data_IF_111604237125
#
_entry.id   IF_111604237125
#
_cell.length_a   1.000
_cell.length_b   1.000
_cell.length_c   1.000
_cell.angle_alpha   90.00
_cell.angle_beta   90.00
_cell.angle_gamma   90.00
#
_symmetry.space_group_name_H-M   'P 1'
#
loop_
_entity.id
_entity.type
_entity.pdbx_description
1 polymer ?
#
# COMPACT_ATOMS: atom_id res chain seq x y z
N UNK A 1 1.49 -17.91 0.30
CA UNK A 1 1.79 -16.18 0.17
C UNK A 1 -0.04 -15.48 0.51
N UNK A 2 -0.09 -14.77 1.43
CA UNK A 2 -1.11 -13.74 2.43
C UNK A 2 -0.05 -12.46 2.14
N UNK A 3 -1.06 -11.73 1.15
CA UNK A 3 -0.65 -9.83 1.50
C UNK A 3 -1.91 -9.14 1.29
N UNK A 4 -1.67 -7.88 2.12
CA UNK A 4 -2.54 -6.48 1.92
C UNK A 4 -2.03 -5.54 1.55
N UNK A 5 -2.90 -5.09 0.08
CA UNK A 5 -2.60 -4.38 -0.81
C UNK A 5 -3.57 -2.50 -0.50
N UNK A 6 -2.54 -1.56 -0.30
CA UNK A 6 -3.10 -0.40 -0.06
C UNK A 6 -2.56 0.74 -0.98
N UNK A 7 -3.33 1.98 -1.12
CA UNK A 7 -2.56 3.11 -2.07
C UNK A 7 -3.02 4.49 -0.91
N UNK A 8 -2.02 4.96 -0.72
CA UNK A 8 -1.70 6.86 -0.78
C UNK A 8 -2.25 7.12 -1.74
N UNK A 9 -2.91 7.97 -0.99
CA UNK A 9 -3.82 9.29 -2.17
C UNK A 9 -3.16 11.15 -1.53
N UNK A 10 -2.84 11.28 -2.77
CA UNK A 10 -2.61 12.80 -2.71
C UNK A 10 -3.65 13.68 -3.60
N UNK A 11 -3.50 14.56 -2.67
CA UNK A 11 -4.53 15.97 -3.15
C UNK A 11 -4.07 16.61 -4.17
N UNK A 12 -4.09 16.82 -5.21
CA UNK A 12 -3.07 18.24 -6.21
C UNK A 12 -3.49 19.17 -5.98
N UNK A 13 -4.38 19.92 -5.35
CA UNK A 13 -4.70 21.32 -4.76
C UNK A 13 -4.14 21.84 -3.34
N UNK A 14 -3.97 21.05 -2.27
CA UNK A 14 -3.09 20.88 -1.26
C UNK A 14 -1.53 21.42 -1.26
N UNK A 15 -1.24 20.67 -2.75
CA UNK A 15 0.80 21.24 -2.99
C UNK A 15 0.84 22.58 -3.43
N UNK A 16 -0.41 23.20 -3.76
CA UNK A 16 0.20 25.03 -4.04
C UNK A 16 0.66 25.47 -2.54
N UNK A 17 -0.35 25.15 -1.53
CA UNK A 17 -1.06 26.06 -0.55
C UNK A 17 -0.57 26.13 0.70
N UNK A 18 0.63 25.01 0.66
CA UNK A 18 0.74 24.44 2.33
C UNK A 18 2.62 24.52 2.47
N UNK A 19 3.10 25.39 2.87
CA UNK A 19 4.01 25.98 3.18
C UNK A 19 4.37 27.00 4.61
N UNK A 20 3.91 26.01 5.64
CA UNK A 20 4.78 26.26 6.98
C UNK A 20 3.97 25.36 8.03
N UNK A 21 5.30 25.19 9.02
CA UNK A 21 4.98 24.45 10.51
C UNK A 21 5.21 23.04 10.47
N UNK A 22 6.11 22.88 11.12
CA UNK A 22 6.62 21.04 12.01
C UNK A 22 6.41 21.50 13.19
N UNK A 23 5.92 20.66 14.21
CA UNK A 23 6.02 20.43 15.30
C UNK A 23 5.91 18.98 15.96
N UNK A 24 7.51 18.95 16.53
CA UNK A 24 8.23 17.66 16.99
C UNK A 24 7.34 17.37 18.07
N UNK A 25 6.52 15.88 18.26
CA UNK A 25 6.64 14.91 19.49
C UNK A 25 7.18 13.77 19.60
N UNK A 26 7.82 13.56 20.79
CA UNK A 26 8.42 12.33 21.40
C UNK A 26 7.56 11.37 21.84
N UNK A 27 8.03 10.42 21.14
CA UNK A 27 7.06 9.21 21.74
C UNK A 27 8.04 7.90 21.93
N UNK A 28 8.35 7.45 22.57
CA UNK A 28 8.34 5.84 23.56
C UNK A 28 9.01 4.80 22.66
N UNK A 29 9.97 4.48 22.59
CA UNK A 29 10.19 2.94 22.80
C UNK A 29 9.49 1.67 22.20
N UNK A 30 8.73 1.82 21.13
CA UNK A 30 8.31 1.00 20.33
C UNK A 30 9.10 0.04 19.46
N UNK A 31 9.32 -1.00 18.78
CA UNK A 31 9.69 -1.77 17.86
C UNK A 31 9.81 -0.43 16.54
N UNK A 32 10.64 0.15 16.45
CA UNK A 32 10.79 1.38 15.14
C UNK A 32 10.61 0.72 14.01
N UNK A 33 9.50 0.84 13.26
CA UNK A 33 9.91 0.20 11.92
C UNK A 33 10.70 1.28 11.27
N UNK A 34 11.73 0.15 10.27
CA UNK A 34 12.51 0.87 9.59
C UNK A 34 12.63 0.71 8.18
N UNK A 35 12.94 1.50 7.54
CA UNK A 35 13.01 1.69 6.15
C UNK A 35 14.14 1.73 5.40
N UNK A 36 14.33 0.87 4.64
CA UNK A 36 15.46 0.73 3.04
C UNK A 36 14.98 1.47 2.37
N UNK A 37 16.07 1.94 1.27
CA UNK A 37 15.98 1.78 0.08
C UNK A 37 16.49 0.50 -0.82
N UNK A 38 15.85 0.28 -1.66
CA UNK A 38 16.09 -1.13 -2.28
C UNK A 38 16.62 -0.14 -3.43
N UNK A 39 15.67 0.10 -4.67
CA UNK A 39 15.76 1.15 -5.32
C UNK A 39 15.65 2.63 -5.51
N UNK A 40 16.67 3.38 -5.42
CA UNK A 40 16.62 4.85 -5.16
C UNK A 40 15.33 5.44 -6.06
N UNK A 41 14.66 6.11 -5.41
CA UNK A 41 13.75 7.10 -6.13
C UNK A 41 12.21 6.00 -6.36
N UNK A 42 12.62 4.79 -6.31
CA UNK A 42 11.45 4.13 -6.77
C UNK A 42 10.48 2.84 -6.11
N UNK A 43 11.83 2.13 -5.34
CA UNK A 43 11.31 0.92 -4.15
C UNK A 43 11.84 0.57 -2.66
N UNK A 44 10.82 0.78 -1.88
CA UNK A 44 11.30 0.99 -0.90
C UNK A 44 10.81 -0.14 0.36
N UNK A 45 11.45 -0.49 0.95
CA UNK A 45 11.49 -2.01 1.77
C UNK A 45 11.20 -1.33 3.44
N UNK A 46 9.72 -1.33 4.13
CA UNK A 46 9.57 -1.39 5.72
C UNK A 46 9.60 -2.54 5.94
N UNK A 47 10.44 -3.07 7.05
CA UNK A 47 10.39 -3.63 8.56
C UNK A 47 9.48 -3.51 9.42
N UNK A 48 9.02 -4.40 10.10
CA UNK A 48 8.82 -4.95 11.40
C UNK A 48 7.04 -3.44 11.25
N UNK A 49 6.36 -3.27 10.47
CA UNK A 49 5.28 -2.31 10.17
C UNK A 49 4.13 -2.67 10.80
N UNK A 50 3.84 -4.51 10.92
CA UNK A 50 3.22 -5.25 11.27
C UNK A 50 3.50 -6.23 12.33
N UNK A 51 3.12 -6.42 13.45
CA UNK A 51 3.97 -7.49 14.34
C UNK A 51 2.59 -8.64 13.73
N UNK A 52 3.28 -9.69 13.94
CA UNK A 52 2.98 -10.97 13.64
C UNK A 52 1.36 -11.53 14.22
N UNK A 53 0.92 -10.82 15.04
CA UNK A 53 -0.59 -11.17 15.77
C UNK A 53 -1.34 -10.30 14.92
N UNK A 54 -0.64 -8.92 14.62
CA UNK A 54 -1.85 -8.24 13.70
C UNK A 54 -1.66 -8.56 12.33
N UNK A 55 -0.56 -9.49 11.48
CA UNK A 55 -0.68 -10.38 10.32
C UNK A 55 -1.64 -11.40 10.30
N UNK A 56 -2.14 -12.22 12.06
CA UNK A 56 -2.56 -13.01 11.99
C UNK A 56 -4.12 -13.10 11.92
N UNK A 57 -4.11 -11.57 12.54
CA UNK A 57 -5.58 -11.25 13.16
C UNK A 57 -6.35 -10.88 11.56
N UNK A 58 -5.59 -10.57 10.40
CA UNK A 58 -5.90 -9.78 9.12
C UNK A 58 -5.81 -11.08 8.80
N UNK A 59 -5.48 -12.26 8.58
CA UNK A 59 -5.72 -13.34 7.79
C UNK A 59 -6.78 -14.01 8.34
N UNK A 60 -7.09 -14.09 9.82
CA UNK A 60 -8.16 -14.60 10.28
C UNK A 60 -9.59 -14.01 9.98
N UNK A 61 -9.33 -12.52 9.81
CA UNK A 61 -10.44 -11.97 9.21
C UNK A 61 -11.07 -12.03 7.66
N UNK A 62 -9.84 -12.47 6.83
CA UNK A 62 -9.87 -12.69 5.41
C UNK A 62 -10.36 -13.99 5.96
N UNK A 63 -10.22 -14.86 6.00
CA UNK A 63 -10.61 -16.57 5.86
C UNK A 63 -12.11 -16.55 6.91
N UNK A 64 -12.39 -16.02 7.73
CA UNK A 64 -13.97 -16.09 8.61
C UNK A 64 -14.88 -15.03 7.60
N UNK A 65 -14.44 -13.87 7.09
CA UNK A 65 -15.65 -12.93 6.21
C UNK A 65 -16.28 -13.98 4.84
N UNK A 66 -16.16 -15.17 4.44
CA UNK A 66 -16.55 -15.60 3.22
C UNK A 66 -15.31 -16.03 2.13
N UNK A 67 -14.09 -16.04 2.55
CA UNK A 67 -13.04 -16.03 1.67
C UNK A 67 -12.87 -15.53 0.51
N UNK A 68 -11.62 -16.12 0.05
CA UNK A 68 -10.54 -15.71 -0.75
C UNK A 68 -11.72 -15.63 -2.24
N UNK A 69 -12.31 -15.16 -3.07
CA UNK A 69 -12.64 -14.68 -4.74
C UNK A 69 -11.71 -15.58 -5.48
N UNK A 70 -11.70 -16.52 -6.11
CA UNK A 70 -11.05 -16.97 -6.97
C UNK A 70 -10.87 -16.07 -8.24
N UNK A 71 -9.34 -15.58 -8.58
CA UNK A 71 -9.90 -14.85 -9.92
C UNK A 71 -8.25 -15.52 -10.76
N UNK A 72 -8.64 -15.54 -11.80
CA UNK A 72 -7.88 -17.10 -12.91
C UNK A 72 -8.42 -15.67 -14.40
N UNK A 73 -6.92 -15.54 -15.23
CA UNK A 73 -7.03 -15.13 -16.38
C UNK A 73 -5.85 -15.35 -17.14
N UNK A 74 -5.77 -15.60 -18.29
CA UNK A 74 -4.73 -15.77 -18.81
C UNK A 74 -3.59 -14.49 -19.22
N UNK A 75 -2.52 -14.07 -19.71
CA UNK A 75 -1.85 -13.15 -20.35
C UNK A 75 -2.48 -12.51 -21.44
N UNK A 76 -2.50 -10.78 -21.73
CA UNK A 76 -3.20 -10.43 -23.18
C UNK A 76 -1.90 -9.36 -23.38
N UNK A 77 -1.84 -8.83 -24.72
CA UNK A 77 -1.29 -7.91 -24.86
C UNK A 77 -1.53 -6.66 -23.67
N UNK A 78 -2.47 -6.62 -23.24
CA UNK A 78 -2.64 -5.16 -22.20
C UNK A 78 -3.29 -5.26 -20.91
N UNK A 79 -3.35 -6.67 -20.38
CA UNK A 79 -3.53 -7.32 -19.10
C UNK A 79 -2.62 -8.73 -18.90
N UNK A 80 -2.26 -8.15 -18.00
CA UNK A 80 -1.15 -9.18 -16.91
C UNK A 80 -1.64 -10.89 -16.45
N UNK A 81 -0.82 -11.94 -16.43
CA UNK A 81 -1.75 -12.99 -16.23
C UNK A 81 -2.07 -12.68 -14.57
N UNK A 82 -2.97 -13.39 -14.37
CA UNK A 82 -3.55 -13.36 -13.01
C UNK A 82 -4.23 -14.59 -12.51
N UNK A 83 -3.44 -15.28 -11.31
CA UNK A 83 -4.28 -16.82 -10.83
C UNK A 83 -4.49 -16.70 -9.28
N UNK A 84 -5.24 -16.12 -8.39
CA UNK A 84 -5.08 -15.92 -6.79
C UNK A 84 -6.29 -15.85 -6.14
N UNK A 85 -6.27 -15.78 -5.21
CA UNK A 85 -7.41 -15.74 -4.23
C UNK A 85 -7.71 -14.11 -4.06
N UNK A 86 -8.57 -13.39 -3.67
CA UNK A 86 -8.86 -11.98 -3.50
C UNK A 86 -9.79 -11.80 -3.09
N UNK A 87 -9.36 -10.81 -2.00
CA UNK A 87 -10.61 -9.67 -1.22
C UNK A 87 -10.43 -8.67 -1.76
N UNK A 88 -11.22 -7.75 -1.90
CA UNK A 88 -11.49 -6.36 -2.18
C UNK A 88 -12.90 -6.02 -1.43
N UNK A 89 -12.24 -4.71 -0.84
CA UNK A 89 -13.34 -4.10 -0.10
C UNK A 89 -13.10 -2.60 0.30
N UNK A 90 -14.53 -1.48 0.11
CA UNK A 90 -14.42 -0.50 0.51
C UNK A 90 -14.26 -0.21 2.03
N UNK A 91 -13.28 -0.02 2.66
CA UNK A 91 -13.10 0.51 4.02
C UNK A 91 -12.13 1.27 4.34
N UNK A 92 -13.02 2.93 4.77
CA UNK A 92 -12.17 4.00 4.68
C UNK A 92 -11.85 4.39 6.03
N UNK A 93 -12.73 3.92 6.90
CA UNK A 93 -12.24 3.57 8.62
C UNK A 93 -10.84 2.82 9.04
N UNK A 94 -10.54 1.90 8.27
CA UNK A 94 -9.57 1.04 8.58
C UNK A 94 -8.27 1.60 7.48
N UNK A 95 -8.58 2.05 6.12
CA UNK A 95 -7.45 2.93 5.23
C UNK A 95 -7.20 3.87 6.05
N UNK A 96 -7.53 4.79 7.02
CA UNK A 96 -7.58 6.24 7.64
C UNK A 96 -6.46 5.28 8.70
N UNK A 97 -6.64 4.33 9.88
CA UNK A 97 -6.16 3.96 10.57
C UNK A 97 -4.72 4.08 9.99
N UNK A 98 -4.77 2.53 8.92
CA UNK A 98 -3.07 2.21 8.12
C UNK A 98 -2.64 3.54 7.94
N UNK A 99 -3.25 4.25 7.29
CA UNK A 99 -2.49 5.46 6.79
C UNK A 99 -1.86 5.60 7.93
N UNK A 100 -2.29 6.32 9.01
CA UNK A 100 -1.90 6.82 10.09
C UNK A 100 -0.80 6.25 11.23
N UNK A 101 -0.87 4.89 11.09
CA UNK A 101 0.38 3.60 11.11
C UNK A 101 1.62 3.82 10.20
N UNK A 102 0.93 4.29 8.84
CA UNK A 102 2.40 4.40 8.10
C UNK A 102 2.83 5.55 7.96
N UNK A 103 2.33 6.40 8.32
CA UNK A 103 2.58 8.15 7.94
C UNK A 103 4.53 8.20 8.43
N UNK A 104 5.16 7.53 9.26
CA UNK A 104 6.26 7.93 9.18
C UNK A 104 6.89 7.40 8.37
N UNK A 105 6.82 6.24 7.67
CA UNK A 105 7.12 5.40 6.53
C UNK A 105 6.61 6.21 5.07
N UNK A 106 5.21 6.92 5.29
CA UNK A 106 4.96 7.51 4.05
C UNK A 106 5.81 8.73 3.86
N UNK A 107 6.21 9.34 4.94
CA UNK A 107 6.70 10.73 5.01
C UNK A 107 8.23 10.36 4.19
N UNK A 108 8.84 9.14 5.00
CA UNK A 108 10.06 9.31 4.29
C UNK A 108 10.30 8.77 3.03
N UNK A 109 9.19 8.16 2.57
CA UNK A 109 9.06 7.46 0.89
C UNK A 109 8.76 8.74 0.06
N UNK A 110 8.15 9.74 0.33
CA UNK A 110 7.37 10.72 -0.08
C UNK A 110 8.75 12.28 -0.23
N UNK A 111 9.76 11.62 0.52
CA UNK A 111 10.73 12.63 0.17
C UNK A 111 11.31 12.45 -0.59
N UNK A 112 11.79 11.04 -0.83
CA UNK A 112 12.79 9.88 -0.99
C UNK A 112 12.20 9.65 -2.30
N UNK A 113 11.22 9.39 -3.08
CA UNK A 113 10.70 9.08 -4.10
C UNK A 113 10.22 10.06 -5.72
N UNK A 114 10.92 9.65 -6.42
CA UNK A 114 10.45 10.52 -7.54
C UNK A 114 8.93 10.18 -8.11
N UNK A 115 8.48 11.03 -8.20
CA UNK A 115 7.00 10.63 -9.50
C UNK A 115 6.75 11.79 -10.51
N UNK A 116 6.56 11.17 -11.79
CA UNK A 116 6.89 11.85 -12.63
C UNK A 116 6.21 13.42 -12.58
N UNK A 117 4.94 13.74 -12.27
CA UNK A 117 4.23 14.80 -12.26
C UNK A 117 4.37 15.67 -11.06
N UNK A 118 4.93 15.42 -10.35
CA UNK A 118 5.47 16.35 -8.94
C UNK A 118 6.85 16.25 -8.62
N UNK A 119 7.20 17.39 -8.00
CA UNK A 119 8.80 17.59 -7.38
C UNK A 119 8.45 17.13 -5.97
N UNK A 120 10.07 16.35 -5.97
CA UNK A 120 10.06 15.56 -4.22
C UNK A 120 9.14 16.08 -3.13
N UNK A 121 9.05 17.70 -3.48
CA UNK A 121 8.64 18.35 -2.24
C UNK A 121 7.13 18.56 -2.55
N UNK A 122 6.47 18.23 -3.35
CA UNK A 122 5.16 18.43 -3.63
C UNK A 122 3.96 17.27 -3.26
N UNK A 123 4.92 15.88 -3.03
CA UNK A 123 3.94 14.62 -3.14
C UNK A 123 3.74 14.43 -1.40
N UNK A 124 2.79 15.17 -1.45
CA UNK A 124 2.21 14.83 0.13
C UNK A 124 1.05 13.77 0.48
N UNK A 125 1.27 12.73 0.53
CA UNK A 125 0.04 11.70 1.03
C UNK A 125 -0.74 12.33 1.66
N UNK A 126 -2.22 12.56 2.10
CA UNK A 126 -3.55 12.89 2.78
C UNK A 126 -4.11 11.37 3.57
N UNK A 127 -4.21 10.56 2.50
CA UNK A 127 -4.81 9.31 3.01
C UNK A 127 -4.33 8.14 2.77
N UNK A 128 -5.11 6.82 3.02
CA UNK A 128 -5.00 5.79 1.72
C UNK A 128 -5.94 5.27 1.06
N UNK A 129 -6.40 4.71 -0.23
CA UNK A 129 -7.34 4.86 -1.08
C UNK A 129 -7.99 3.59 0.03
N UNK A 130 -9.87 3.84 0.20
CA UNK A 130 -10.42 3.41 1.05
C UNK A 130 -10.80 1.67 0.48
N UNK A 131 -10.60 1.31 -1.35
CA UNK A 131 -10.00 0.25 -1.73
C UNK A 131 -8.98 -0.73 -1.49
N UNK A 132 -9.64 -1.60 0.00
CA UNK A 132 -8.34 -2.39 0.37
C UNK A 132 -8.39 -3.89 -0.20
N UNK A 133 -6.84 -4.42 -0.68
CA UNK A 133 -7.14 -5.60 -1.27
C UNK A 133 -6.35 -6.22 -0.47
N UNK A 134 -7.00 -7.75 0.01
CA UNK A 134 -6.20 -9.08 0.31
C UNK A 134 -6.12 -10.15 -0.99
N UNK A 135 -4.90 -10.11 -0.99
CA UNK A 135 -3.99 -11.64 -2.20
C UNK A 135 -3.91 -12.63 -1.69
N UNK A 136 -4.32 -13.95 -1.63
CA UNK A 136 -3.43 -15.13 -0.98
C UNK A 136 -3.61 -15.98 -2.54
N UNK A 137 -2.01 -16.41 -2.21
CA UNK A 137 -1.31 -17.03 -3.38
C UNK A 137 -1.09 -18.71 -3.03
N UNK A 138 -1.70 -19.68 -3.59
CA UNK A 138 -1.31 -21.40 -3.40
C UNK A 138 -0.12 -21.37 -4.26
N UNK A 139 0.34 -23.19 -3.98
CA UNK A 139 1.06 -22.75 -4.88
C UNK A 139 0.33 -23.24 -6.17
N UNK A 140 1.19 -22.85 -7.35
CA UNK A 140 1.20 -22.67 -8.75
C UNK A 140 0.66 -21.26 -8.99
N UNK A 141 -0.15 -20.78 -8.06
CA UNK A 141 -0.83 -19.54 -8.15
C UNK A 141 0.35 -17.96 -8.67
N UNK A 142 0.17 -17.39 -9.55
CA UNK A 142 0.90 -16.20 -9.78
C UNK A 142 0.03 -14.52 -10.07
N UNK A 143 1.01 -13.51 -10.27
CA UNK A 143 0.13 -12.65 -10.61
C UNK A 143 1.98 -11.95 -11.75
N UNK A 144 1.43 -11.83 -12.86
CA UNK A 144 2.51 -11.14 -13.70
C UNK A 144 2.74 -10.36 -13.59
N UNK A 145 4.30 -10.06 -14.47
CA UNK A 145 4.56 -8.72 -14.41
C UNK A 145 3.32 -7.39 -15.07
N UNK A 146 3.31 -5.94 -14.36
CA UNK A 146 2.36 -5.40 -14.54
C UNK A 146 2.53 -4.03 -13.98
N UNK A 147 2.25 -2.63 -14.37
CA UNK A 147 2.22 -2.01 -13.35
C UNK A 147 1.33 -1.35 -12.81
N UNK A 148 0.51 -0.79 -11.74
CA UNK A 148 -0.25 -0.67 -10.96
C UNK A 148 -0.85 1.02 -11.51
N UNK A 149 -2.11 1.15 -12.23
CA UNK A 149 -2.44 2.54 -12.95
C UNK A 149 -3.02 3.13 -11.26
N UNK A 150 -2.89 4.63 -11.85
CA UNK A 150 -3.20 5.58 -10.84
C UNK A 150 -4.91 5.86 -10.64
N UNK A 151 -5.57 5.53 -10.20
CA UNK A 151 -6.79 6.00 -9.66
C UNK A 151 -7.51 7.03 -8.94
N UNK A 152 -8.26 7.88 -10.02
CA UNK A 152 -8.90 9.14 -9.20
C UNK A 152 -9.86 8.98 -8.06
N UNK A 153 -10.32 9.60 -7.34
CA UNK A 153 -10.24 9.10 -5.72
C UNK A 153 -11.82 10.63 -5.35
N UNK A 154 -12.84 10.31 -6.02
CA UNK A 154 -14.29 11.18 -5.82
C UNK A 154 -14.42 11.40 -4.36
N UNK A 155 -13.90 10.69 -3.38
CA UNK A 155 -14.02 11.28 -2.04
C UNK A 155 -13.01 12.90 -1.73
N UNK A 156 -12.20 12.94 -2.12
CA UNK A 156 -11.64 14.32 -2.10
C UNK A 156 -11.26 14.87 -3.47
N UNK A 157 -10.97 16.32 -2.86
CA UNK A 157 -10.85 17.11 -4.43
C UNK A 157 -9.71 17.14 -5.31
N UNK A 158 -9.87 16.43 -6.42
CA UNK A 158 -8.64 16.35 -7.17
C UNK A 158 -7.45 15.51 -6.92
N UNK A 159 -7.76 14.15 -6.23
CA UNK A 159 -7.25 13.32 -5.16
C UNK A 159 -7.01 12.45 -7.02
N UNK A 160 -5.49 11.68 -6.66
CA UNK A 160 -5.70 9.98 -6.87
C UNK A 160 -4.28 9.52 -6.27
N UNK A 161 -4.68 7.89 -6.73
CA UNK A 161 -2.99 7.24 -5.92
C UNK A 161 -2.20 7.47 -6.82
N UNK A 162 -0.90 7.29 -6.51
CA UNK A 162 -0.02 7.65 -6.82
C UNK A 162 1.18 6.09 -6.53
N UNK A 163 1.10 5.77 -5.42
CA UNK A 163 2.15 4.52 -4.76
C UNK A 163 1.31 3.36 -4.51
N UNK A 164 1.90 2.33 -4.25
CA UNK A 164 1.55 1.22 -4.47
C UNK A 164 2.26 0.63 -2.70
N UNK A 165 1.26 0.18 -1.57
CA UNK A 165 1.85 -0.30 -0.32
C UNK A 165 1.59 -1.79 -0.35
N UNK A 166 2.15 -2.85 -0.38
CA UNK A 166 2.15 -3.97 0.02
C UNK A 166 2.64 -4.69 1.32
N UNK A 167 1.73 -5.03 1.83
CA UNK A 167 1.95 -5.61 3.18
C UNK A 167 2.16 -6.79 3.68
N UNK A 168 3.29 -7.98 3.73
CA UNK A 168 3.21 -9.11 3.62
C UNK A 168 3.01 -9.76 4.99
N UNK A 169 1.57 -10.91 4.95
CA UNK A 169 0.88 -11.04 6.29
C UNK A 169 1.85 -12.65 6.33
N UNK A 170 1.97 -13.22 5.40
CA UNK A 170 2.69 -14.74 5.87
C UNK A 170 4.43 -14.58 5.31
N UNK A 171 4.90 -15.52 5.41
CA UNK A 171 5.72 -15.74 4.90
C UNK A 171 6.08 -17.43 3.83
N UNK A 172 6.66 -17.50 2.90
CA UNK A 172 6.44 -18.42 1.95
C UNK A 172 7.70 -18.26 1.00
N UNK A 173 8.22 -19.79 0.81
CA UNK A 173 9.13 -20.21 -0.66
C UNK A 173 8.73 -19.54 -1.70
N UNK A 174 9.36 -18.98 -2.23
CA UNK A 174 9.04 -18.53 -4.19
C UNK A 174 7.68 -17.13 -3.53
N UNK A 175 7.21 -16.89 -4.00
CA UNK A 175 6.26 -15.41 -4.57
C UNK A 175 7.07 -13.88 -4.44
N UNK A 176 8.40 -13.76 -5.04
CA UNK A 176 8.32 -12.90 -4.55
C UNK A 176 8.00 -11.54 -5.35
N UNK A 177 8.00 -9.89 -5.17
CA UNK A 177 7.43 -8.55 -5.88
C UNK A 177 8.34 -8.45 -6.35
#
# INVERSE_FOLDING_TARGET
>A
KKSLVIHPIVDKEQNEATRAKTDKHKSSSSNVATVQTLFPSAVFVAKNVLSQSECDAWIEHAEAGGGFEHVAHPATRIIAHRECGRIQQDDWIMSERLYQRLKPIIDYVSSNVTISNYSTDDYKPINCNGNLRLYRYNKGMSFGRHYDGSNEIDRYENAQTEITVLLYLSSCEGGAT
#
